data_IF_791313957188
#
_entry.id   IF_791313957188
#
_cell.length_a   1.000
_cell.length_b   1.000
_cell.length_c   1.000
_cell.angle_alpha   90.00
_cell.angle_beta   90.00
_cell.angle_gamma   90.00
#
_symmetry.space_group_name_H-M   'P 1'
#
loop_
_entity.id
_entity.type
_entity.pdbx_description
1 polymer ?
#
# COMPACT_ATOMS: atom_id res chain seq x y z
N UNK A 1 24.48 -48.21 -0.45
CA UNK A 1 25.57 -47.40 -1.55
C UNK A 1 24.93 -45.92 -1.92
N UNK A 2 25.55 -44.65 -1.30
CA UNK A 2 24.82 -43.33 -1.18
C UNK A 2 25.79 -43.22 -2.51
N UNK A 3 25.38 -42.47 -3.37
CA UNK A 3 25.85 -41.69 -4.96
C UNK A 3 25.57 -40.22 -4.29
N UNK A 4 26.25 -39.35 -3.78
CA UNK A 4 26.65 -37.71 -3.77
C UNK A 4 26.90 -37.16 -4.82
N UNK A 5 25.77 -36.32 -5.54
CA UNK A 5 25.87 -35.90 -6.69
C UNK A 5 26.95 -34.57 -6.89
N UNK A 6 28.32 -34.47 -6.69
CA UNK A 6 28.99 -33.46 -6.92
C UNK A 6 27.56 -32.12 -7.51
N UNK A 7 27.39 -30.99 -6.76
CA UNK A 7 26.42 -29.70 -7.48
C UNK A 7 27.61 -28.97 -8.02
N UNK A 8 27.52 -28.85 -9.03
CA UNK A 8 27.82 -27.68 -10.05
C UNK A 8 27.99 -26.52 -9.59
N UNK A 9 29.02 -26.15 -9.22
CA UNK A 9 28.75 -24.25 -8.44
C UNK A 9 28.59 -23.56 -8.88
N UNK A 10 27.99 -23.20 -10.07
CA UNK A 10 27.90 -22.36 -11.52
C UNK A 10 26.73 -22.37 -11.85
N UNK A 11 25.45 -22.42 -11.30
CA UNK A 11 23.77 -22.31 -11.29
C UNK A 11 23.45 -21.15 -10.83
N UNK A 12 23.84 -20.19 -10.42
CA UNK A 12 23.61 -18.79 -9.71
C UNK A 12 24.00 -17.81 -10.29
N UNK A 13 24.72 -17.99 -11.82
CA UNK A 13 25.63 -17.09 -12.20
C UNK A 13 24.76 -16.11 -13.47
N UNK A 14 23.45 -16.72 -13.61
CA UNK A 14 22.48 -15.55 -14.79
C UNK A 14 20.83 -16.00 -14.06
N UNK A 15 21.06 -15.23 -13.16
CA UNK A 15 19.43 -15.06 -13.04
C UNK A 15 19.00 -13.83 -14.38
N UNK A 16 18.03 -14.17 -15.51
CA UNK A 16 17.66 -13.89 -16.94
C UNK A 16 16.63 -12.81 -15.67
N UNK A 17 16.87 -11.43 -16.44
CA UNK A 17 16.02 -10.54 -16.43
C UNK A 17 14.34 -10.71 -15.99
N UNK A 18 14.29 -12.20 -16.43
CA UNK A 18 13.25 -12.35 -16.44
C UNK A 18 12.16 -12.71 -15.17
N UNK A 19 13.04 -13.34 -14.50
CA UNK A 19 12.69 -14.25 -13.40
C UNK A 19 12.22 -12.86 -11.85
N UNK A 20 12.03 -11.57 -11.94
CA UNK A 20 11.55 -11.13 -11.21
C UNK A 20 10.11 -10.40 -11.45
N UNK A 21 9.53 -10.39 -12.98
CA UNK A 21 8.80 -9.90 -13.70
C UNK A 21 7.66 -10.59 -14.42
N UNK A 22 6.45 -10.45 -14.09
CA UNK A 22 5.60 -11.16 -14.89
C UNK A 22 5.34 -11.14 -16.24
N UNK A 23 4.91 -12.20 -17.15
CA UNK A 23 4.63 -11.53 -18.64
C UNK A 23 3.60 -10.45 -18.86
N UNK A 24 3.99 -9.65 -19.40
CA UNK A 24 3.06 -8.67 -19.81
C UNK A 24 1.93 -8.96 -20.73
N UNK A 25 1.01 -9.23 -20.71
CA UNK A 25 0.09 -10.31 -21.49
C UNK A 25 -1.00 -8.92 -22.24
N UNK A 26 -0.87 -7.69 -22.03
CA UNK A 26 -2.04 -6.91 -22.39
C UNK A 26 -1.53 -6.35 -23.53
N UNK A 27 0.40 -6.27 -23.53
CA UNK A 27 0.59 -5.67 -24.97
C UNK A 27 0.09 -5.90 -26.43
N UNK A 28 -0.56 -7.37 -26.41
CA UNK A 28 -1.53 -8.14 -27.65
C UNK A 28 -2.69 -7.33 -27.23
N UNK A 29 -3.29 -6.57 -26.59
CA UNK A 29 -4.76 -6.05 -26.28
C UNK A 29 -4.96 -4.71 -26.37
N UNK A 30 -3.35 -3.58 -26.32
CA UNK A 30 -3.21 -2.58 -26.38
C UNK A 30 -3.84 -2.71 -28.16
N UNK A 31 -3.48 -2.84 -29.10
CA UNK A 31 -3.30 -2.98 -30.39
C UNK A 31 -5.40 -3.36 -31.03
N UNK A 32 -6.08 -3.81 -29.98
CA UNK A 32 -7.67 -4.45 -30.05
C UNK A 32 -8.22 -2.67 -29.28
N UNK A 33 -7.35 -2.46 -28.45
CA UNK A 33 -8.71 -0.93 -27.46
C UNK A 33 -7.65 -0.14 -28.81
N UNK A 34 -7.06 0.38 -29.02
CA UNK A 34 -6.77 1.40 -30.22
C UNK A 34 -7.85 1.89 -31.22
N UNK A 35 -8.44 0.10 -31.95
CA UNK A 35 -9.23 0.26 -33.05
C UNK A 35 -10.93 0.32 -32.74
N UNK A 36 -10.80 0.19 -31.22
CA UNK A 36 -12.48 0.85 -31.06
C UNK A 36 -12.89 1.36 -29.88
N UNK A 37 -12.16 2.55 -29.53
CA UNK A 37 -12.41 3.05 -28.04
C UNK A 37 -13.84 3.49 -27.90
N UNK A 38 -14.65 3.39 -28.80
CA UNK A 38 -15.96 3.89 -28.70
C UNK A 38 -17.00 2.85 -28.11
N UNK A 39 -16.89 1.86 -28.07
CA UNK A 39 -17.20 0.08 -28.01
C UNK A 39 -16.98 -0.07 -26.42
N UNK A 40 -15.67 0.19 -26.27
CA UNK A 40 -15.28 0.04 -24.66
C UNK A 40 -15.54 0.50 -23.37
N UNK A 41 -16.44 1.81 -23.58
CA UNK A 41 -17.39 2.21 -22.43
C UNK A 41 -17.48 1.29 -21.42
N UNK A 42 -18.37 0.92 -21.53
CA UNK A 42 -19.31 -0.69 -21.07
C UNK A 42 -18.36 -1.18 -20.27
N UNK A 43 -17.28 -1.74 -21.12
CA UNK A 43 -15.87 -2.57 -20.33
C UNK A 43 -15.18 -1.64 -19.62
N UNK A 44 -15.05 -0.50 -19.49
CA UNK A 44 -14.41 0.92 -18.47
C UNK A 44 -15.14 0.68 -17.73
N UNK A 45 -16.55 0.95 -17.63
CA UNK A 45 -17.79 0.91 -16.49
C UNK A 45 -17.61 -0.22 -15.69
N UNK A 46 -17.41 -1.47 -16.49
CA UNK A 46 -17.36 -2.58 -15.91
C UNK A 46 -16.00 -2.63 -14.78
N UNK A 47 -14.97 -2.90 -15.63
CA UNK A 47 -13.80 -2.55 -14.85
C UNK A 47 -13.66 -1.46 -13.49
N UNK A 48 -14.32 0.07 -13.95
CA UNK A 48 -14.24 0.79 -12.67
C UNK A 48 -15.29 0.04 -11.46
N UNK A 49 -16.59 -0.54 -11.81
CA UNK A 49 -17.35 -1.42 -10.93
C UNK A 49 -15.82 -2.60 -10.05
N UNK A 50 -15.51 -3.64 -10.81
CA UNK A 50 -14.92 -4.36 -10.18
C UNK A 50 -13.77 -3.84 -9.56
N UNK A 51 -12.72 -2.84 -9.67
CA UNK A 51 -11.75 -1.98 -8.96
C UNK A 51 -12.10 -1.14 -7.81
N UNK A 52 -13.51 -0.72 -7.95
CA UNK A 52 -14.43 -0.46 -6.30
C UNK A 52 -14.57 -1.42 -5.40
N UNK A 53 -14.64 -2.79 -6.26
CA UNK A 53 -15.37 -3.86 -5.11
C UNK A 53 -13.99 -4.33 -4.59
N UNK A 54 -13.03 -4.54 -5.42
CA UNK A 54 -11.62 -5.00 -4.81
C UNK A 54 -11.12 -4.44 -4.03
N UNK A 55 -11.41 -2.87 -3.84
CA UNK A 55 -10.57 -1.66 -3.04
C UNK A 55 -11.56 -2.17 -1.68
N UNK A 56 -12.85 -2.09 -2.19
CA UNK A 56 -13.60 -2.38 -0.79
C UNK A 56 -12.88 -3.90 0.83
N UNK A 57 -13.27 -5.12 -0.72
CA UNK A 57 -12.41 -6.14 -0.05
C UNK A 57 -11.24 -6.09 0.66
N UNK A 58 -10.09 -5.30 0.07
CA UNK A 58 -8.58 -4.73 0.48
C UNK A 58 -8.75 -4.10 1.41
N UNK A 59 -9.75 -2.78 2.03
CA UNK A 59 -10.01 -2.21 3.11
C UNK A 59 -10.12 -2.62 3.85
N UNK A 60 -11.21 -3.74 3.71
CA UNK A 60 -11.64 -4.71 4.72
C UNK A 60 -10.58 -5.38 5.04
N UNK A 61 -9.91 -6.17 4.53
CA UNK A 61 -8.85 -7.10 5.04
C UNK A 61 -7.67 -6.60 5.53
N UNK A 62 -7.28 -5.22 4.95
CA UNK A 62 -6.44 -4.58 6.28
C UNK A 62 -6.90 -4.23 8.02
N UNK A 63 -8.16 -3.45 7.89
CA UNK A 63 -9.02 -3.75 9.12
C UNK A 63 -8.95 -4.49 10.07
N UNK A 64 -9.50 -6.22 9.19
CA UNK A 64 -9.18 -7.39 9.80
C UNK A 64 -8.06 -8.18 10.34
N UNK A 65 -7.04 -7.90 9.29
CA UNK A 65 -5.52 -8.71 10.06
C UNK A 65 -4.90 -7.25 10.80
N UNK A 66 -4.85 -6.21 10.69
CA UNK A 66 -4.26 -5.34 11.55
C UNK A 66 -5.15 -4.15 12.03
N UNK A 67 -6.14 -4.40 12.83
CA UNK A 67 -7.14 -3.29 13.57
C UNK A 67 -6.18 -2.21 13.96
N UNK A 68 -6.51 -1.24 14.78
CA UNK A 68 -5.99 -0.05 15.15
C UNK A 68 -5.32 0.14 15.99
N UNK A 69 -5.69 -1.11 17.33
CA UNK A 69 -5.57 -1.16 18.49
C UNK A 69 -4.04 -2.43 18.37
N UNK A 70 -3.72 -3.04 17.18
CA UNK A 70 -2.58 -3.55 17.04
C UNK A 70 -1.74 -3.63 15.89
N UNK A 71 -2.18 -2.46 15.61
CA UNK A 71 -1.47 -2.49 13.78
C UNK A 71 -0.04 -1.80 14.31
N UNK A 72 1.10 -1.90 13.52
CA UNK A 72 2.48 -1.77 13.88
C UNK A 72 2.84 -0.58 14.08
N UNK A 73 2.90 0.07 14.87
CA UNK A 73 3.43 1.67 15.52
C UNK A 73 4.40 1.99 15.35
N UNK A 74 5.84 1.51 14.77
CA UNK A 74 6.96 1.91 14.85
C UNK A 74 7.69 1.45 13.69
N UNK A 75 6.50 1.59 12.42
CA UNK A 75 7.13 1.12 11.22
C UNK A 75 6.96 2.80 10.59
N UNK A 76 6.53 3.76 11.23
CA UNK A 76 6.45 5.54 10.07
C UNK A 76 5.38 4.75 9.39
N UNK A 77 5.48 5.75 8.18
CA UNK A 77 4.75 5.46 7.23
C UNK A 77 5.22 4.40 6.51
N UNK A 78 5.93 3.97 6.15
CA UNK A 78 6.33 2.93 5.56
C UNK A 78 5.53 1.37 5.16
N UNK A 79 6.00 1.04 6.78
CA UNK A 79 5.28 -0.04 7.22
C UNK A 79 4.14 -0.35 8.09
N UNK A 80 4.24 0.83 8.99
CA UNK A 80 3.21 0.99 10.13
C UNK A 80 1.69 1.81 10.12
N UNK A 81 1.43 1.98 11.04
CA UNK A 81 -0.53 2.03 11.45
C UNK A 81 -0.35 4.02 11.05
N UNK A 82 0.90 4.50 10.71
CA UNK A 82 0.73 6.06 10.22
C UNK A 82 0.59 5.88 9.02
N UNK A 83 1.48 4.47 8.05
CA UNK A 83 0.89 4.75 6.60
C UNK A 83 -0.64 3.91 6.53
N UNK A 84 -1.37 3.53 7.38
CA UNK A 84 -2.58 3.26 7.02
C UNK A 84 -3.59 3.84 7.27
N UNK A 85 -3.14 5.09 7.82
CA UNK A 85 -3.73 5.91 8.48
C UNK A 85 -4.02 6.94 7.50
N UNK A 86 -2.84 7.30 6.39
CA UNK A 86 -2.71 7.67 5.42
C UNK A 86 -3.24 7.45 4.06
N UNK A 87 -3.09 5.90 3.91
CA UNK A 87 -4.20 5.54 3.18
C UNK A 87 -5.65 5.94 3.22
N UNK A 88 -5.97 5.71 4.67
CA UNK A 88 -7.70 6.25 4.74
C UNK A 88 -7.94 7.37 4.84
N UNK A 89 -6.71 8.14 5.47
CA UNK A 89 -6.69 9.85 4.96
C UNK A 89 -7.15 10.49 3.30
N UNK A 90 -6.60 9.52 2.49
CA UNK A 90 -6.65 9.91 0.83
C UNK A 90 -7.76 9.25 0.15
N UNK A 91 -8.21 8.24 0.35
CA UNK A 91 -10.15 7.51 0.62
C UNK A 91 -10.74 8.28 1.06
N UNK A 92 -10.75 9.12 2.00
CA UNK A 92 -11.71 9.91 2.52
C UNK A 92 -11.81 11.31 1.75
N UNK A 93 -10.64 11.54 1.43
CA UNK A 93 -10.49 12.66 0.22
C UNK A 93 -10.61 12.66 -1.39
N UNK A 94 -11.16 11.05 -1.43
CA UNK A 94 -11.22 10.70 -3.09
C UNK A 94 -12.52 10.60 -3.31
N UNK A 95 -13.36 11.82 -3.82
CA UNK A 95 -14.38 12.32 -5.01
C UNK A 95 -14.62 11.25 -5.28
N UNK A 96 -14.30 10.46 -5.82
CA UNK A 96 -14.34 8.84 -7.06
C UNK A 96 -15.28 7.68 -6.36
N UNK A 97 -15.19 7.97 -4.99
CA UNK A 97 -15.28 7.09 -4.32
C UNK A 97 -17.25 7.72 -3.34
N UNK A 98 -17.62 6.69 -2.91
CA UNK A 98 -19.04 6.87 -2.43
C UNK A 98 -18.68 7.97 -1.17
N UNK A 99 -19.50 9.10 -1.36
CA UNK A 99 -19.40 10.44 -0.03
C UNK A 99 -19.93 9.64 1.15
N UNK A 100 -20.97 8.71 1.13
CA UNK A 100 -21.00 7.65 2.60
C UNK A 100 -20.01 7.30 3.29
N UNK A 101 -19.15 6.97 2.37
CA UNK A 101 -18.12 6.40 3.23
C UNK A 101 -16.22 6.88 3.58
N UNK A 102 -16.82 8.15 2.89
CA UNK A 102 -15.66 9.47 3.62
C UNK A 102 -15.51 9.54 4.67
N UNK A 103 -17.09 9.46 5.66
CA UNK A 103 -16.62 9.94 7.08
C UNK A 103 -16.02 8.66 7.69
N UNK A 104 -16.59 7.29 7.39
CA UNK A 104 -16.08 6.21 8.08
C UNK A 104 -14.40 6.17 8.09
N UNK A 105 -13.87 6.73 6.28
CA UNK A 105 -12.36 6.29 6.20
C UNK A 105 -11.58 7.10 7.10
N UNK A 106 -12.25 8.47 7.18
CA UNK A 106 -11.84 9.83 8.14
C UNK A 106 -11.64 9.44 9.78
N UNK A 107 -12.60 8.44 10.03
CA UNK A 107 -12.61 7.66 11.30
C UNK A 107 -11.53 6.96 11.75
N UNK A 108 -11.46 5.93 10.24
CA UNK A 108 -10.09 4.94 10.33
C UNK A 108 -9.24 5.50 10.60
N UNK A 109 -8.20 6.32 9.59
CA UNK A 109 -7.54 7.74 9.89
C UNK A 109 -7.00 8.28 10.93
N UNK A 110 -8.24 8.91 11.39
CA UNK A 110 -7.63 9.27 12.91
C UNK A 110 -7.90 8.06 14.04
N UNK A 111 -8.05 6.70 13.98
CA UNK A 111 -8.12 5.97 14.82
C UNK A 111 -6.56 5.04 14.73
N UNK A 112 -6.40 4.68 13.29
CA UNK A 112 -4.73 4.72 13.25
C UNK A 112 -3.51 5.48 13.56
N UNK A 113 -3.64 6.88 13.60
CA UNK A 113 -2.94 7.97 13.96
C UNK A 113 -2.60 7.91 15.25
N UNK A 114 -4.18 7.76 15.97
CA UNK A 114 -4.00 7.99 17.79
C UNK A 114 -3.26 6.92 17.80
N UNK A 115 -3.40 5.51 17.69
CA UNK A 115 -2.75 4.75 17.66
C UNK A 115 -0.89 4.97 17.54
N UNK A 116 -0.43 5.25 16.31
CA UNK A 116 0.99 5.07 16.33
C UNK A 116 1.27 6.91 17.02
N UNK A 117 0.60 8.02 17.53
CA UNK A 117 0.79 8.85 18.07
C UNK A 117 1.04 8.15 19.69
N UNK A 118 0.58 7.58 20.16
CA UNK A 118 0.20 6.79 21.58
C UNK A 118 1.76 6.28 22.39
N UNK A 119 2.27 5.96 21.31
CA UNK A 119 3.83 5.08 21.09
C UNK A 119 5.22 6.09 20.68
N UNK A 120 4.91 7.54 19.99
CA UNK A 120 5.57 8.73 20.37
C UNK A 120 5.78 9.00 21.84
N UNK A 121 4.48 9.25 21.90
CA UNK A 121 4.71 10.18 23.60
C UNK A 121 5.25 8.77 24.76
N UNK A 122 4.79 7.58 24.71
CA UNK A 122 4.95 7.20 25.64
C UNK A 122 6.85 6.54 25.12
N UNK A 123 7.64 7.07 24.42
CA UNK A 123 8.45 6.74 24.14
C UNK A 123 9.83 8.27 23.86
N UNK A 124 9.09 9.11 24.13
CA UNK A 124 10.04 10.27 24.93
C UNK A 124 10.77 10.75 25.75
N UNK A 125 10.94 9.52 26.45
CA UNK A 125 12.19 9.28 27.29
C UNK A 125 13.19 8.67 27.05
N UNK A 126 13.16 8.05 25.75
CA UNK A 126 14.01 7.06 24.98
C UNK A 126 14.38 8.08 23.61
N UNK A 127 15.58 8.73 23.35
CA UNK A 127 15.46 9.00 22.40
C UNK A 127 16.38 8.12 21.24
N UNK A 128 15.53 8.57 20.37
CA UNK A 128 15.68 7.39 19.08
C UNK A 128 14.48 7.39 18.05
N UNK A 129 13.81 8.24 18.00
CA UNK A 129 12.35 8.16 17.00
C UNK A 129 12.75 8.71 16.37
N UNK A 130 13.91 8.90 15.25
CA UNK A 130 14.59 9.99 14.35
C UNK A 130 14.04 8.84 13.16
N UNK A 131 12.75 9.44 12.59
CA UNK A 131 12.61 9.50 11.37
C UNK A 131 11.27 10.34 10.70
N UNK A 132 10.07 11.11 11.49
CA UNK A 132 9.35 11.33 11.09
C UNK A 132 8.88 12.46 11.98
N UNK A 133 9.36 13.42 11.99
CA UNK A 133 9.15 15.03 12.82
C UNK A 133 10.13 15.49 12.38
N UNK A 134 11.26 15.78 11.88
CA UNK A 134 12.14 16.24 11.36
C UNK A 134 11.80 17.50 9.93
N UNK A 135 10.66 17.81 10.33
CA UNK A 135 11.23 18.20 8.55
C UNK A 135 10.07 19.85 8.81
N UNK A 136 10.29 20.41 10.29
CA UNK A 136 9.17 21.67 10.02
C UNK A 136 9.97 22.31 11.59
N UNK A 137 11.31 22.21 11.96
CA UNK A 137 11.31 23.50 12.66
C UNK A 137 12.68 24.38 12.69
N UNK A 138 13.36 23.37 11.13
CA UNK A 138 14.85 24.07 11.39
C UNK A 138 15.00 25.41 10.13
N UNK A 139 13.66 26.00 9.65
CA UNK A 139 13.73 27.31 9.26
C UNK A 139 13.36 28.60 10.12
N UNK A 140 13.42 28.78 11.21
CA UNK A 140 12.24 29.98 11.97
C UNK A 140 13.72 29.97 12.91
N UNK A 141 15.00 30.34 13.59
CA UNK A 141 15.24 30.33 14.30
C UNK A 141 16.99 31.33 14.10
N UNK A 142 17.31 32.34 13.67
CA UNK A 142 18.58 32.36 12.87
C UNK A 142 18.71 33.69 12.33
#
# INVERSE_FOLDING_TARGET
>A
MCCIRKYDKNFFNTMSRRSRYFVNKYCEREEEIISNVLSMQREIDDSRRIAKDNLRKILQRIVDKEPPERAETDGGIYVGASGISYTFLRLAECTALEVETSQKHLSLAEYYLRSSLAMVQCREGRSNTGFLLELETSYYQG
#
